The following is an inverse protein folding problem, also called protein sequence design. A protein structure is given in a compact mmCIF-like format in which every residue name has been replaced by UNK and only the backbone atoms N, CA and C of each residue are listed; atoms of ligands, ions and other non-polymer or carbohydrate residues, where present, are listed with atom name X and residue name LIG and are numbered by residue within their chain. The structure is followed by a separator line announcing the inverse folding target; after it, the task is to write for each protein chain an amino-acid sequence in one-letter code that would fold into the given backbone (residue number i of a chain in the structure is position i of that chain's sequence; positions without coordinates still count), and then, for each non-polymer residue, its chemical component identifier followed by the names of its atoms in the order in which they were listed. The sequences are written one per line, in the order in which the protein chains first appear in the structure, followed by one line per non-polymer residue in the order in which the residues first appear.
data_IF_198284283399
#
_entry.id   IF_198284283399
#
_cell.length_a   1.000
_cell.length_b   1.000
_cell.length_c   1.000
_cell.angle_alpha   90.00
_cell.angle_beta   90.00
_cell.angle_gamma   90.00
#
_symmetry.space_group_name_H-M   'P 1'
#
loop_
_entity.id
_entity.type
_entity.pdbx_description
1 polymer ?
#
# COMPACT_ATOMS: atom_id res chain seq x y z
N UNK A 1 10.27 -10.84 42.81
CA UNK A 1 8.79 -10.97 43.49
C UNK A 1 7.91 -10.15 42.97
N UNK A 2 6.48 -10.60 42.73
CA UNK A 2 5.22 -9.80 42.25
C UNK A 2 5.22 -8.93 43.72
N UNK A 3 4.88 -7.63 44.15
CA UNK A 3 3.91 -7.35 44.97
C UNK A 3 2.30 -7.20 44.84
N UNK A 4 1.64 -7.21 45.67
CA UNK A 4 -0.13 -7.68 45.32
C UNK A 4 -0.65 -6.59 46.52
N UNK A 5 -1.36 -5.57 46.41
CA UNK A 5 -1.35 -4.56 47.23
C UNK A 5 -2.95 -5.13 46.72
N UNK A 6 -3.73 -4.28 48.43
CA UNK A 6 -5.54 -3.93 48.06
C UNK A 6 -5.49 -2.50 47.97
N UNK A 7 -6.10 -2.21 46.78
CA UNK A 7 -6.64 -0.82 46.33
C UNK A 7 -8.06 -0.95 46.22
N UNK A 8 -8.65 0.10 46.82
CA UNK A 8 -10.06 0.13 47.23
C UNK A 8 -10.76 -1.21 46.71
N UNK A 9 -11.84 -1.79 46.26
CA UNK A 9 -12.56 -2.63 46.30
C UNK A 9 -11.69 -3.33 45.18
N UNK A 10 -10.64 -3.34 45.13
CA UNK A 10 -9.81 -4.25 44.23
C UNK A 10 -8.12 -4.72 44.78
N UNK A 11 -7.39 -5.79 44.03
CA UNK A 11 -6.07 -6.03 44.14
C UNK A 11 -5.37 -5.79 43.00
N UNK A 12 -4.11 -4.77 43.16
CA UNK A 12 -3.18 -4.36 42.11
C UNK A 12 -2.01 -5.48 42.59
N UNK A 13 -2.12 -5.94 41.29
CA UNK A 13 -0.55 -6.72 41.05
C UNK A 13 0.55 -6.09 40.47
N UNK A 14 1.82 -6.02 41.38
CA UNK A 14 3.17 -5.02 39.73
C UNK A 14 3.56 -6.23 39.66
N UNK A 15 4.37 -6.80 39.27
CA UNK A 15 5.54 -7.48 38.55
C UNK A 15 6.56 -6.66 37.82
N UNK A 16 8.05 -6.75 38.24
CA UNK A 16 9.20 -6.28 38.08
C UNK A 16 10.24 -6.67 38.07
N UNK A 17 10.64 -7.35 37.09
CA UNK A 17 11.66 -8.58 36.29
C UNK A 17 12.54 -8.40 35.34
N UNK A 18 13.68 -8.52 35.54
CA UNK A 18 14.94 -8.24 34.02
C UNK A 18 14.43 -7.16 33.71
N UNK A 19 14.65 -6.02 34.79
CA UNK A 19 14.46 -4.32 34.16
C UNK A 19 12.58 -3.68 33.45
N UNK A 20 11.86 -5.16 33.44
CA UNK A 20 10.85 -4.78 32.78
C UNK A 20 9.89 -4.41 33.62
N UNK A 21 8.57 -3.69 34.46
CA UNK A 21 8.24 -3.20 34.77
C UNK A 21 6.44 -3.81 34.52
N UNK A 22 5.09 -4.46 34.96
CA UNK A 22 4.04 -4.88 34.27
C UNK A 22 3.07 -4.34 35.65
N UNK A 23 1.88 -3.45 35.67
CA UNK A 23 1.12 -3.86 36.52
C UNK A 23 -0.24 -3.87 35.98
N UNK A 24 -1.30 -4.45 36.74
CA UNK A 24 -2.53 -4.28 36.83
C UNK A 24 -3.40 -4.89 37.84
N UNK A 25 -4.89 -4.16 37.92
CA UNK A 25 -5.81 -4.19 39.00
C UNK A 25 -6.94 -5.45 38.44
N UNK A 26 -7.35 -6.62 39.49
CA UNK A 26 -7.99 -7.74 39.73
C UNK A 26 -9.22 -6.85 40.51
N UNK A 27 -10.67 -7.79 40.49
CA UNK A 27 -11.30 -7.69 41.48
C UNK A 27 -10.95 -8.84 42.90
N UNK A 28 -10.37 -9.78 42.93
CA UNK A 28 -9.35 -10.61 43.88
C UNK A 28 -8.35 -10.75 43.61
N UNK A 29 -7.88 -11.13 44.76
CA UNK A 29 -6.63 -11.88 45.22
C UNK A 29 -5.78 -12.66 44.66
N UNK A 30 -6.68 -13.71 44.48
CA UNK A 30 -6.12 -14.90 43.30
C UNK A 30 -6.15 -14.41 42.42
N UNK A 31 -6.87 -13.92 41.43
CA UNK A 31 -6.27 -13.42 39.72
C UNK A 31 -5.60 -12.75 40.16
N UNK A 32 -5.25 -11.58 40.86
CA UNK A 32 -3.88 -11.09 41.24
C UNK A 32 -2.43 -11.53 41.46
N UNK A 33 -2.74 -13.09 42.01
CA UNK A 33 -1.60 -13.77 42.16
C UNK A 33 -1.18 -14.59 40.78
N UNK A 34 -2.38 -15.13 40.25
CA UNK A 34 -2.65 -16.24 39.02
C UNK A 34 -1.75 -15.20 38.18
N UNK A 35 -2.17 -14.16 37.81
CA UNK A 35 -1.84 -13.52 36.74
C UNK A 35 -0.13 -12.57 36.88
N UNK A 36 0.13 -11.98 38.20
CA UNK A 36 1.47 -11.98 38.64
C UNK A 36 2.37 -13.07 38.67
N UNK A 37 2.48 -14.55 38.49
CA UNK A 37 3.03 -15.54 38.60
C UNK A 37 2.89 -16.14 37.17
N UNK A 38 2.55 -15.60 35.80
CA UNK A 38 1.95 -15.84 34.56
C UNK A 38 2.82 -15.13 33.89
N UNK A 39 3.06 -13.66 34.48
CA UNK A 39 3.64 -12.19 33.94
C UNK A 39 5.19 -13.16 34.46
N UNK A 40 5.78 -13.16 35.43
CA UNK A 40 6.95 -13.57 36.06
C UNK A 40 7.50 -14.87 34.97
N UNK A 41 6.55 -16.31 34.70
CA UNK A 41 7.34 -16.89 33.86
C UNK A 41 7.26 -16.37 32.52
N UNK A 42 6.46 -15.30 31.84
CA UNK A 42 6.64 -15.04 30.14
C UNK A 42 7.75 -14.24 30.63
N UNK A 43 8.56 -13.05 32.16
CA UNK A 43 9.67 -12.49 31.80
C UNK A 43 11.00 -13.34 32.01
N UNK A 44 10.77 -14.34 32.64
CA UNK A 44 11.97 -15.52 32.33
C UNK A 44 11.67 -15.99 31.36
N UNK A 45 11.23 -16.43 30.64
CA UNK A 45 10.92 -17.24 29.47
C UNK A 45 11.29 -16.85 28.44
N UNK A 46 11.24 -15.57 28.12
CA UNK A 46 11.68 -14.17 27.74
C UNK A 46 12.85 -13.80 27.49
N UNK A 47 13.51 -14.11 28.73
CA UNK A 47 14.98 -13.70 29.08
C UNK A 47 15.88 -14.77 28.93
N UNK A 48 15.06 -16.27 28.63
CA UNK A 48 15.75 -17.11 28.55
C UNK A 48 15.62 -17.79 27.08
N UNK A 49 15.11 -16.47 26.15
CA UNK A 49 15.27 -17.15 24.66
C UNK A 49 13.99 -18.24 24.51
N UNK A 50 13.28 -18.60 25.36
CA UNK A 50 12.00 -19.65 25.05
C UNK A 50 10.84 -19.78 24.73
N UNK A 51 10.23 -19.50 24.04
CA UNK A 51 8.52 -19.43 23.52
C UNK A 51 7.39 -19.38 24.48
N UNK A 52 7.26 -18.83 24.73
CA UNK A 52 6.00 -17.80 25.44
C UNK A 52 4.89 -19.36 25.36
N UNK A 53 4.63 -20.26 26.13
CA UNK A 53 3.81 -21.20 26.25
C UNK A 53 2.28 -20.59 25.88
N UNK A 54 2.00 -19.73 26.78
CA UNK A 54 0.55 -19.09 26.70
C UNK A 54 0.25 -18.05 25.10
N UNK A 55 1.22 -18.22 24.17
CA UNK A 55 0.95 -17.09 23.17
C UNK A 55 0.60 -17.98 21.94
N UNK A 56 -0.56 -17.67 21.21
CA UNK A 56 -1.12 -18.07 20.07
C UNK A 56 -0.66 -16.97 18.94
N UNK A 57 -0.50 -17.47 17.64
CA UNK A 57 -0.36 -16.39 16.31
C UNK A 57 -1.28 -15.45 16.53
N UNK A 58 -2.77 -15.50 17.07
CA UNK A 58 -3.43 -14.35 17.51
C UNK A 58 -2.76 -13.32 18.00
N UNK A 59 -1.89 -13.91 19.09
CA UNK A 59 -1.57 -12.66 20.19
C UNK A 59 -0.58 -11.92 19.90
N UNK A 60 0.28 -12.94 19.01
CA UNK A 60 1.38 -12.14 17.82
C UNK A 60 1.17 -11.03 17.49
N UNK A 61 0.06 -11.72 16.50
CA UNK A 61 -0.96 -10.54 15.50
C UNK A 61 -1.67 -9.77 15.92
N UNK A 62 -2.27 -9.53 16.91
CA UNK A 62 -2.46 -8.40 17.73
C UNK A 62 -1.33 -7.67 18.48
N UNK A 63 -0.55 -8.02 18.88
CA UNK A 63 0.33 -7.08 19.54
C UNK A 63 1.07 -6.52 18.16
N UNK A 64 1.50 -7.33 16.95
CA UNK A 64 1.59 -6.26 15.74
C UNK A 64 0.93 -5.40 15.86
N UNK A 65 -0.23 -5.55 15.36
CA UNK A 65 -1.26 -4.35 15.03
C UNK A 65 -1.26 -3.16 16.11
N UNK A 66 -1.19 -3.46 17.50
CA UNK A 66 -0.57 -2.63 18.57
C UNK A 66 0.74 -1.72 18.11
N UNK A 67 1.62 -2.28 18.53
CA UNK A 67 2.92 -1.70 18.43
C UNK A 67 3.96 -1.64 17.10
N UNK A 68 3.30 -2.50 15.84
CA UNK A 68 4.15 -1.83 14.87
C UNK A 68 3.46 -1.53 13.65
N UNK A 69 2.07 -1.78 13.64
CA UNK A 69 1.00 -1.04 12.23
C UNK A 69 1.19 -0.11 12.59
N UNK A 70 0.79 0.46 13.46
CA UNK A 70 0.51 2.40 13.24
C UNK A 70 1.59 3.17 12.95
N UNK A 71 2.86 2.65 13.08
CA UNK A 71 4.07 3.63 11.96
C UNK A 71 4.07 3.49 11.05
N UNK A 72 3.36 2.52 10.31
CA UNK A 72 3.08 2.50 8.58
C UNK A 72 2.01 3.38 8.14
N UNK A 73 2.60 3.44 6.81
CA UNK A 73 1.20 4.22 5.89
C UNK A 73 0.16 3.28 5.01
N UNK A 74 0.41 1.96 5.42
CA UNK A 74 -0.47 0.75 5.30
C UNK A 74 -1.11 0.39 6.37
N UNK A 75 -1.18 0.89 7.63
CA UNK A 75 -1.69 0.64 8.99
C UNK A 75 -3.26 0.10 8.39
N UNK A 76 -4.05 0.88 8.15
CA UNK A 76 -5.78 -0.03 7.87
C UNK A 76 -6.08 -0.70 7.22
N UNK A 77 -4.71 -1.35 6.16
CA UNK A 77 -5.07 -2.40 5.30
C UNK A 77 -4.10 -3.56 6.09
N UNK A 78 -3.37 -3.53 6.89
CA UNK A 78 -2.36 -4.41 7.60
C UNK A 78 -3.68 -4.83 8.28
N UNK A 79 -3.84 -3.93 9.24
CA UNK A 79 -5.42 -4.01 10.37
C UNK A 79 -6.46 -5.07 9.56
N UNK A 80 -6.89 -4.12 8.65
CA UNK A 80 -8.21 -4.96 7.93
C UNK A 80 -7.97 -6.46 7.49
N UNK A 81 -6.64 -7.14 7.23
CA UNK A 81 -5.70 -8.19 6.76
C UNK A 81 -5.97 -8.51 7.80
N UNK A 82 -4.93 -9.23 9.17
CA UNK A 82 -4.91 -9.27 10.41
C UNK A 82 -6.36 -9.69 11.30
N UNK A 83 -6.95 -8.52 11.33
CA UNK A 83 -8.07 -9.01 12.13
C UNK A 83 -9.12 -9.99 10.95
N UNK A 84 -8.97 -9.45 9.99
CA UNK A 84 -9.70 -10.96 9.06
C UNK A 84 -9.20 -12.54 9.49
N UNK A 85 -7.46 -12.50 9.05
CA UNK A 85 -7.44 -13.63 9.70
C UNK A 85 -7.49 -14.21 11.06
N UNK A 86 -7.25 -13.13 11.86
CA UNK A 86 -7.50 -13.66 13.57
C UNK A 86 -9.34 -14.25 13.33
N UNK A 87 -9.84 -13.44 12.64
CA UNK A 87 -11.28 -14.09 12.86
C UNK A 87 -11.77 -15.13 11.92
N UNK A 88 -11.23 -15.82 11.16
CA UNK A 88 -11.81 -16.36 10.19
C UNK A 88 -11.19 -17.61 9.97
N UNK A 89 -9.52 -17.45 9.99
CA UNK A 89 -8.93 -18.81 9.70
C UNK A 89 -7.91 -19.40 11.09
N UNK A 90 -8.06 -20.89 11.09
CA UNK A 90 -7.43 -21.66 12.77
C UNK A 90 -6.45 -21.07 12.40
N UNK A 91 -5.48 -20.63 11.88
CA UNK A 91 -3.80 -20.31 11.61
C UNK A 91 -3.73 -19.37 13.37
N UNK A 92 -4.57 -18.49 13.15
CA UNK A 92 -4.72 -17.70 14.33
C UNK A 92 -5.13 -18.26 15.65
N UNK A 93 -5.33 -19.63 15.80
CA UNK A 93 -5.59 -20.41 17.34
C UNK A 93 -4.43 -21.02 17.28
N UNK A 94 -3.41 -21.18 16.78
CA UNK A 94 -2.30 -22.36 17.31
C UNK A 94 -1.74 -21.70 17.93
N UNK A 95 -0.87 -22.50 18.83
CA UNK A 95 -0.01 -21.66 19.62
C UNK A 95 1.72 -21.94 19.70
N UNK A 96 1.84 -20.85 19.84
CA UNK A 96 3.52 -20.41 18.92
C UNK A 96 4.29 -21.51 19.03
N UNK A 97 4.20 -22.32 20.08
CA UNK A 97 4.79 -23.43 20.07
C UNK A 97 5.06 -24.93 19.33
N UNK A 98 3.66 -25.09 18.77
CA UNK A 98 3.30 -25.49 17.55
C UNK A 98 3.29 -25.33 16.41
N UNK A 99 3.96 -23.92 15.72
CA UNK A 99 3.69 -23.11 14.91
C UNK A 99 5.05 -23.81 13.83
N UNK A 100 4.63 -24.73 12.44
CA UNK A 100 5.57 -25.26 11.96
C UNK A 100 5.33 -24.89 10.60
N UNK A 101 6.01 -25.25 9.65
CA UNK A 101 6.01 -25.12 8.46
C UNK A 101 4.88 -25.52 7.57
N UNK A 102 4.12 -26.47 8.25
CA UNK A 102 2.87 -27.36 7.97
C UNK A 102 1.81 -26.31 7.78
N UNK A 103 1.86 -25.95 9.13
CA UNK A 103 0.91 -25.15 9.42
C UNK A 103 0.44 -23.81 8.33
N UNK A 104 1.43 -23.28 7.72
CA UNK A 104 1.54 -22.07 7.09
C UNK A 104 1.24 -22.77 5.61
N UNK A 105 1.51 -23.58 5.01
CA UNK A 105 1.65 -24.25 3.69
C UNK A 105 -0.07 -24.77 3.91
N UNK A 106 -0.47 -25.55 5.50
CA UNK A 106 -1.80 -25.37 5.54
C UNK A 106 -2.92 -23.95 4.99
N UNK A 107 -2.59 -23.12 5.86
CA UNK A 107 -2.83 -21.66 5.79
C UNK A 107 -3.03 -21.13 4.26
N UNK A 108 -1.85 -20.97 3.58
CA UNK A 108 -1.54 -20.86 1.83
C UNK A 108 -2.48 -21.42 1.02
N UNK A 109 -2.49 -23.02 1.52
CA UNK A 109 -3.58 -23.44 0.45
C UNK A 109 -4.96 -23.55 0.54
N UNK A 110 -5.43 -23.20 1.79
CA UNK A 110 -6.82 -23.06 1.94
C UNK A 110 -6.84 -21.35 1.54
N UNK A 111 -6.24 -20.38 1.60
CA UNK A 111 -6.53 -19.11 1.08
C UNK A 111 -6.44 -18.47 -0.13
N UNK A 112 -5.56 -20.08 -1.10
CA UNK A 112 -5.61 -19.83 -2.36
C UNK A 112 -6.73 -20.69 -3.14
N UNK A 113 -7.31 -20.95 -2.46
CA UNK A 113 -8.77 -21.63 -2.43
C UNK A 113 -9.70 -20.18 -2.83
N UNK A 114 -9.97 -19.54 -1.75
CA UNK A 114 -10.69 -17.90 -1.49
C UNK A 114 -10.53 -17.15 -2.27
N UNK A 115 -9.06 -16.46 -2.38
CA UNK A 115 -8.48 -15.60 -2.92
C UNK A 115 -7.62 -15.65 -3.98
N UNK A 116 -7.25 -14.04 -4.92
CA UNK A 116 -6.38 -14.59 -6.05
C UNK A 116 -4.85 -14.72 -5.42
N UNK A 117 -4.02 -15.19 -6.02
CA UNK A 117 -2.74 -15.13 -5.49
C UNK A 117 -1.70 -14.21 -4.92
N UNK A 118 -2.17 -13.56 -5.80
CA UNK A 118 -1.68 -11.83 -5.39
C UNK A 118 -2.11 -11.46 -3.94
N UNK A 119 -3.60 -11.26 -3.93
CA UNK A 119 -3.94 -11.42 -2.20
C UNK A 119 -2.99 -11.80 -1.48
N UNK A 120 -2.72 -13.56 -1.81
CA UNK A 120 -2.37 -14.55 -0.62
C UNK A 120 -0.54 -13.91 -0.22
N UNK A 121 0.02 -13.57 -1.63
CA UNK A 121 1.34 -12.97 -1.55
C UNK A 121 1.20 -11.76 -0.38
N UNK A 122 0.40 -10.61 -0.55
CA UNK A 122 0.13 -9.71 0.31
C UNK A 122 0.15 -10.08 1.73
N UNK A 123 -0.84 -10.85 1.95
CA UNK A 123 -0.86 -11.14 3.62
C UNK A 123 -0.02 -12.24 3.92
N UNK A 124 1.14 -12.85 2.83
CA UNK A 124 2.14 -13.85 2.82
C UNK A 124 3.26 -13.04 3.51
N UNK A 125 3.50 -11.23 3.02
CA UNK A 125 4.49 -10.12 3.18
C UNK A 125 4.40 -9.90 4.76
N UNK A 126 3.02 -9.52 4.69
CA UNK A 126 2.58 -9.01 6.19
C UNK A 126 2.77 -9.78 7.50
N UNK A 127 2.08 -11.35 6.94
CA UNK A 127 2.84 -12.59 8.25
C UNK A 127 4.30 -12.62 8.08
N UNK A 128 5.13 -12.98 7.28
CA UNK A 128 6.55 -12.76 7.39
C UNK A 128 7.25 -11.96 8.28
N UNK A 129 5.92 -10.70 8.01
CA UNK A 129 7.12 -9.26 8.79
C UNK A 129 6.83 -9.30 10.00
N UNK A 130 5.19 -9.84 10.26
CA UNK A 130 5.07 -9.86 11.96
C UNK A 130 5.80 -11.16 12.16
N UNK A 131 6.09 -12.19 11.62
CA UNK A 131 6.49 -13.21 12.15
C UNK A 131 8.43 -13.24 12.64
N UNK A 132 9.04 -12.21 11.56
CA UNK A 132 10.38 -11.55 11.86
C UNK A 132 10.09 -10.82 13.25
N UNK A 133 9.67 -9.91 13.45
CA UNK A 133 9.35 -9.03 14.45
C UNK A 133 9.68 -9.87 15.42
N UNK A 134 8.62 -10.86 15.95
CA UNK A 134 7.86 -12.33 16.74
C UNK A 134 9.44 -12.65 17.17
N UNK A 135 10.10 -12.83 16.10
CA UNK A 135 11.83 -13.66 16.59
C UNK A 135 12.64 -12.32 16.87
N UNK A 136 13.17 -11.37 16.06
CA UNK A 136 13.92 -10.47 16.31
C UNK A 136 13.69 -9.59 17.70
N UNK A 137 12.53 -9.24 17.62
CA UNK A 137 12.21 -8.44 18.53
C UNK A 137 11.48 -8.70 19.99
N UNK A 138 10.65 -9.83 20.10
CA UNK A 138 9.97 -10.12 21.06
C UNK A 138 10.59 -11.40 21.57
N UNK A 139 11.67 -12.67 20.48
CA UNK A 139 11.67 -13.12 21.19
C UNK A 139 10.77 -14.54 21.37
N UNK A 140 9.56 -14.67 20.69
CA UNK A 140 8.34 -15.11 20.57
C UNK A 140 8.13 -16.66 19.49
N UNK A 141 9.01 -15.96 18.85
CA UNK A 141 9.25 -17.42 17.83
C UNK A 141 10.88 -17.70 17.67
N UNK A 142 11.51 -19.26 17.71
CA UNK A 142 12.68 -19.91 17.70
C UNK A 142 12.83 -19.22 16.01
N UNK A 143 11.64 -19.38 15.15
CA UNK A 143 12.52 -18.89 13.80
C UNK A 143 11.08 -18.59 12.57
N UNK A 144 10.85 -17.94 11.89
CA UNK A 144 10.36 -17.49 10.48
C UNK A 144 9.94 -18.68 9.98
N UNK A 145 8.59 -19.33 10.52
CA UNK A 145 8.12 -20.61 9.48
C UNK A 145 8.03 -20.68 8.11
N UNK A 146 7.56 -18.60 7.67
CA UNK A 146 6.97 -18.67 6.15
C UNK A 146 8.46 -18.44 5.70
N UNK A 147 9.60 -18.70 5.98
CA UNK A 147 10.93 -19.42 5.22
C UNK A 147 11.34 -20.46 4.99
N UNK A 148 10.24 -21.81 5.59
CA UNK A 148 10.12 -23.08 5.00
C UNK A 148 9.15 -23.25 4.22
N UNK A 149 8.58 -22.30 3.77
CA UNK A 149 7.58 -22.68 2.86
C UNK A 149 7.69 -22.02 1.27
N UNK A 150 7.28 -23.11 0.06
CA UNK A 150 7.30 -22.38 -1.01
C UNK A 150 6.14 -20.84 -0.90
N UNK A 151 6.89 -19.69 -0.89
CA UNK A 151 6.02 -19.16 -1.47
C UNK A 151 4.73 -19.21 -3.15
N UNK A 152 3.81 -18.26 -2.89
CA UNK A 152 2.71 -18.43 -3.99
C UNK A 152 3.48 -17.93 -5.41
N UNK A 153 3.61 -18.42 -5.99
CA UNK A 153 3.65 -17.82 -7.81
C UNK A 153 3.35 -15.95 -7.50
N UNK A 154 4.60 -15.48 -8.00
CA UNK A 154 4.06 -14.28 -8.43
C UNK A 154 2.69 -13.93 -10.04
N UNK A 155 1.57 -13.68 -9.35
CA UNK A 155 1.00 -13.34 -11.29
C UNK A 155 1.59 -12.54 -11.77
N UNK A 156 1.13 -13.01 -13.47
CA UNK A 156 1.51 -12.11 -14.52
C UNK A 156 0.83 -10.73 -14.58
N UNK A 157 1.90 -9.46 -14.43
CA UNK A 157 1.68 -8.21 -14.33
C UNK A 157 0.94 -8.55 -15.83
N UNK A 158 -0.24 -7.53 -15.56
CA UNK A 158 -1.38 -6.73 -16.57
C UNK A 158 -0.42 -6.25 -18.15
N UNK A 159 -0.90 -6.32 -18.62
CA UNK A 159 0.01 -6.22 -20.41
C UNK A 159 -1.08 -4.77 -20.89
N UNK A 160 -2.10 -4.65 -20.39
CA UNK A 160 -3.18 -3.61 -20.74
C UNK A 160 -2.90 -2.16 -21.25
N UNK A 161 -2.69 -1.67 -22.07
CA UNK A 161 -2.66 -0.71 -22.88
C UNK A 161 -4.29 0.17 -23.25
N UNK A 162 -4.10 1.73 -23.25
CA UNK A 162 -5.11 2.33 -23.91
C UNK A 162 -4.89 2.66 -25.33
N UNK A 163 -5.89 1.68 -26.18
CA UNK A 163 -5.89 2.73 -27.97
C UNK A 163 -6.61 4.26 -27.96
N UNK A 164 -6.65 4.72 -28.88
CA UNK A 164 -6.46 6.20 -28.70
C UNK A 164 -8.22 6.21 -29.01
N UNK A 165 -8.89 5.42 -30.00
CA UNK A 165 -10.53 5.25 -29.77
C UNK A 165 -11.23 5.33 -28.06
N UNK A 166 -10.26 4.44 -27.64
CA UNK A 166 -10.85 4.15 -26.10
C UNK A 166 -10.77 5.54 -25.72
N UNK A 167 -9.46 6.17 -25.94
CA UNK A 167 -9.01 7.29 -24.90
C UNK A 167 -10.46 8.22 -25.36
N UNK A 168 -10.98 8.54 -26.53
CA UNK A 168 -11.96 9.48 -27.15
C UNK A 168 -12.95 9.00 -26.68
N UNK A 169 -13.22 7.72 -26.37
CA UNK A 169 -15.04 7.31 -26.13
C UNK A 169 -14.58 7.56 -24.80
N UNK A 170 -14.47 7.67 -23.93
CA UNK A 170 -14.34 8.04 -22.62
C UNK A 170 -14.27 9.44 -21.92
N UNK A 171 -12.94 9.73 -22.93
CA UNK A 171 -13.49 11.49 -22.85
C UNK A 171 -14.74 12.19 -23.27
N UNK A 172 -15.43 11.61 -24.28
CA UNK A 172 -16.49 11.79 -24.75
C UNK A 172 -17.86 11.45 -23.65
N UNK A 173 -17.35 10.16 -23.05
CA UNK A 173 -18.30 9.83 -21.88
C UNK A 173 -18.07 11.02 -21.09
N UNK A 174 -16.96 10.88 -20.36
CA UNK A 174 -17.01 11.28 -19.50
C UNK A 174 -17.54 13.10 -18.90
N UNK A 175 -17.47 13.82 -20.76
CA UNK A 175 -18.22 14.98 -20.47
C UNK A 175 -17.35 15.96 -20.75
N UNK A 176 -15.64 15.81 -20.74
CA UNK A 176 -14.67 16.55 -21.14
C UNK A 176 -14.82 17.07 -22.04
N UNK A 177 -14.06 18.59 -22.58
CA UNK A 177 -14.14 19.09 -23.97
C UNK A 177 -12.97 19.95 -23.43
N UNK A 178 -12.08 20.25 -24.87
CA UNK A 178 -11.05 21.34 -24.75
C UNK A 178 -11.31 22.55 -25.25
N UNK A 179 -13.18 23.04 -24.85
CA UNK A 179 -13.81 24.27 -25.35
C UNK A 179 -14.28 25.14 -24.17
N UNK A 180 -14.10 24.38 -23.28
CA UNK A 180 -14.51 24.74 -21.50
C UNK A 180 -13.80 24.35 -20.42
N UNK A 181 -14.04 24.94 -19.53
CA UNK A 181 -13.29 24.29 -17.92
C UNK A 181 -14.21 23.10 -17.65
N UNK A 182 -13.96 22.14 -17.09
CA UNK A 182 -14.65 20.80 -16.63
C UNK A 182 -15.21 21.29 -15.24
N UNK A 183 -16.65 21.75 -15.26
CA UNK A 183 -17.11 22.25 -14.09
C UNK A 183 -17.69 20.88 -13.39
N UNK A 184 -18.12 19.53 -13.96
CA UNK A 184 -18.31 18.58 -13.39
C UNK A 184 -17.51 18.24 -13.06
N UNK A 185 -17.74 17.18 -11.73
CA UNK A 185 -16.80 15.47 -11.13
C UNK A 185 -16.23 14.64 -12.27
N UNK A 186 -17.10 14.28 -13.08
CA UNK A 186 -16.89 13.29 -13.52
C UNK A 186 -16.24 13.86 -15.24
N UNK A 187 -15.99 15.13 -15.47
CA UNK A 187 -15.73 16.19 -16.32
C UNK A 187 -14.52 16.36 -15.95
N UNK A 188 -13.78 16.90 -14.95
CA UNK A 188 -12.43 16.76 -14.20
C UNK A 188 -12.27 15.31 -14.12
N UNK A 189 -12.64 14.46 -13.98
CA UNK A 189 -12.23 12.76 -14.38
C UNK A 189 -11.36 12.30 -15.62
N UNK A 190 -12.42 13.27 -16.75
CA UNK A 190 -11.94 12.92 -18.09
C UNK A 190 -10.58 13.73 -18.16
N UNK A 191 -10.23 14.95 -17.55
CA UNK A 191 -9.69 16.01 -17.57
C UNK A 191 -8.08 15.05 -16.92
N UNK A 192 -8.82 14.53 -15.89
CA UNK A 192 -7.41 14.22 -15.30
C UNK A 192 -6.52 12.63 -15.93
N UNK A 193 -7.90 12.14 -16.31
CA UNK A 193 -6.95 10.57 -17.28
C UNK A 193 -6.21 10.86 -18.56
N UNK A 194 -6.48 12.09 -19.04
CA UNK A 194 -5.89 12.46 -19.90
C UNK A 194 -4.47 13.31 -19.48
N UNK A 195 -4.89 13.78 -18.34
CA UNK A 195 -3.23 14.30 -17.48
C UNK A 195 -2.36 13.09 -16.97
N UNK A 196 -2.82 11.80 -16.57
CA UNK A 196 -2.41 10.90 -16.27
C UNK A 196 -1.20 10.42 -17.51
N UNK A 197 -2.02 10.19 -18.75
CA UNK A 197 -1.70 9.47 -19.69
C UNK A 197 -0.61 10.58 -20.28
N UNK A 198 -0.25 11.90 -20.24
CA UNK A 198 1.00 13.09 -20.30
C UNK A 198 1.59 12.59 -19.29
N UNK A 199 1.67 12.15 -18.16
CA UNK A 199 2.75 12.58 -17.09
C UNK A 199 2.87 11.25 -16.48
N UNK A 200 2.23 10.36 -16.89
CA UNK A 200 2.46 8.89 -16.04
C UNK A 200 2.76 8.90 -14.91
N UNK A 201 1.90 10.20 -13.73
CA UNK A 201 1.92 10.60 -12.64
C UNK A 201 0.33 9.06 -12.04
N UNK A 202 0.89 8.74 -10.49
CA UNK A 202 -0.25 8.07 -9.92
C UNK A 202 -1.65 8.59 -9.69
N UNK A 203 -2.69 7.92 -9.94
CA UNK A 203 -3.73 8.97 -9.18
C UNK A 203 -3.80 9.56 -8.11
N UNK A 204 -3.04 9.08 -6.75
CA UNK A 204 -3.03 9.74 -5.65
C UNK A 204 -2.28 10.53 -5.54
N UNK A 205 -0.74 10.77 -6.60
CA UNK A 205 -0.14 11.95 -6.89
C UNK A 205 -0.51 13.10 -7.26
N UNK A 206 -1.84 13.11 -8.00
CA UNK A 206 -2.45 14.05 -9.39
C UNK A 206 -3.64 14.56 -8.69
N UNK A 207 -4.41 13.24 -7.28
CA UNK A 207 -5.33 14.01 -6.75
C UNK A 207 -5.13 15.04 -5.59
N UNK A 208 -3.57 14.38 -5.07
CA UNK A 208 -2.74 15.85 -3.80
C UNK A 208 -2.22 17.01 -4.76
N UNK A 209 -1.78 16.95 -5.98
CA UNK A 209 -1.45 18.08 -6.45
C UNK A 209 -2.21 19.11 -6.26
N UNK A 210 -1.18 20.05 -5.78
CA UNK A 210 -1.62 21.66 -5.00
C UNK A 210 -1.31 22.59 -6.39
N UNK A 211 -1.94 24.33 -5.87
CA UNK A 211 -1.34 24.83 -7.07
C UNK A 211 0.07 25.33 -6.96
N UNK A 212 0.14 25.64 -5.55
CA UNK A 212 1.75 25.97 -5.06
C UNK A 212 2.84 24.88 -5.58
N UNK A 213 2.52 23.82 -6.44
CA UNK A 213 3.50 23.24 -6.99
C UNK A 213 3.28 23.08 -8.56
N UNK A 214 2.85 23.62 -8.94
CA UNK A 214 2.60 24.21 -10.10
C UNK A 214 3.43 24.83 -10.82
N UNK A 215 4.60 24.33 -11.34
CA UNK A 215 5.74 25.51 -12.40
C UNK A 215 5.45 25.84 -13.52
N UNK A 216 4.22 26.55 -13.83
CA UNK A 216 3.52 26.83 -15.13
C UNK A 216 4.68 27.10 -16.14
N UNK A 217 5.19 27.83 -15.61
CA UNK A 217 6.62 28.75 -16.91
C UNK A 217 7.87 27.96 -16.96
N UNK A 218 8.41 27.10 -16.17
CA UNK A 218 9.14 26.03 -16.45
C UNK A 218 8.51 24.85 -16.65
N UNK A 219 7.39 24.70 -16.45
CA UNK A 219 6.75 23.51 -17.18
C UNK A 219 7.04 22.32 -16.55
N UNK A 220 6.97 22.31 -15.00
CA UNK A 220 6.80 21.05 -14.58
C UNK A 220 5.97 21.38 -13.01
N UNK A 221 5.82 19.85 -12.48
CA UNK A 221 4.86 19.88 -11.37
C UNK A 221 6.45 19.30 -10.18
N UNK A 222 6.36 19.99 -9.01
CA UNK A 222 6.76 19.28 -7.81
C UNK A 222 5.93 18.34 -7.43
N UNK A 223 6.62 16.83 -6.92
CA UNK A 223 5.97 16.34 -6.06
C UNK A 223 6.56 16.19 -4.84
N UNK A 224 6.51 16.44 -3.58
CA UNK A 224 7.17 16.74 -2.07
C UNK A 224 7.03 15.47 -1.50
N UNK A 225 5.96 14.60 -1.58
CA UNK A 225 6.07 13.02 -1.14
C UNK A 225 5.46 12.43 -2.23
N UNK A 226 6.01 11.45 -2.75
CA UNK A 226 5.44 10.34 -3.30
C UNK A 226 5.28 9.51 -2.70
N UNK A 227 4.40 7.91 -3.35
CA UNK A 227 4.77 6.54 -2.77
C UNK A 227 5.72 6.20 -1.94
N UNK A 228 6.68 6.72 -2.75
CA UNK A 228 7.94 5.52 -2.49
C UNK A 228 8.93 7.00 -1.48
N UNK A 229 8.32 7.74 -1.03
CA UNK A 229 8.43 9.07 0.16
C UNK A 229 9.79 9.77 -0.48
N UNK A 230 10.45 9.87 -1.40
CA UNK A 230 11.32 10.95 -2.09
C UNK A 230 11.18 11.76 -2.70
N UNK A 231 11.26 13.14 -2.63
CA UNK A 231 10.23 13.82 -3.50
C UNK A 231 10.94 13.82 -5.19
N UNK A 232 10.00 14.20 -6.30
CA UNK A 232 10.35 14.12 -7.61
C UNK A 232 9.57 15.40 -8.26
N UNK A 233 10.33 15.97 -9.36
CA UNK A 233 9.85 16.73 -10.04
C UNK A 233 9.16 15.93 -11.46
N UNK A 234 8.21 16.26 -12.57
CA UNK A 234 7.08 15.92 -13.33
C UNK A 234 7.19 16.91 -14.45
N UNK A 235 8.18 16.34 -15.74
CA UNK A 235 7.84 17.57 -16.58
C UNK A 235 6.41 17.91 -17.01
N UNK A 236 6.20 18.55 -17.81
CA UNK A 236 4.92 18.65 -18.27
C UNK A 236 4.67 19.02 -19.96
N UNK A 237 4.42 18.00 -20.54
CA UNK A 237 3.84 18.75 -21.86
C UNK A 237 2.91 19.57 -21.88
N UNK A 238 2.83 20.77 -23.39
CA UNK A 238 2.13 21.24 -23.47
C UNK A 238 0.81 20.98 -23.42
N UNK A 239 0.26 19.82 -23.57
CA UNK A 239 -1.58 19.22 -23.40
C UNK A 239 -1.59 19.20 -21.74
N UNK A 240 -0.05 18.49 -21.06
CA UNK A 240 -0.32 18.42 -20.08
C UNK A 240 -0.71 19.55 -19.01
N UNK A 241 0.23 20.89 -19.61
CA UNK A 241 0.03 22.34 -18.92
C UNK A 241 -1.32 23.09 -19.25
N UNK A 242 -1.72 22.79 -20.72
CA UNK A 242 -3.28 23.11 -20.99
C UNK A 242 -4.29 21.91 -20.17
N UNK A 243 -3.88 20.92 -19.71
CA UNK A 243 -5.25 20.30 -18.89
C UNK A 243 -5.29 21.23 -17.61
N UNK A 244 -3.76 21.47 -16.69
CA UNK A 244 -3.91 21.98 -15.69
C UNK A 244 -4.50 23.32 -15.89
N UNK A 245 -4.01 23.79 -16.97
CA UNK A 245 -5.09 25.60 -16.70
C UNK A 245 -6.47 26.05 -16.83
N UNK A 246 -6.95 24.34 -17.69
CA UNK A 246 -8.20 24.53 -17.39
C UNK A 246 -8.77 23.94 -16.22
N UNK A 247 -8.22 23.74 -15.53
CA UNK A 247 -8.77 23.33 -13.91
C UNK A 247 -9.00 24.61 -13.09
N UNK A 248 -8.17 25.37 -13.83
CA UNK A 248 -8.66 27.40 -13.02
C UNK A 248 -10.03 27.12 -13.07
N UNK A 249 -10.46 27.66 -11.96
CA UNK A 249 -11.80 28.52 -11.76
C UNK A 249 -12.17 29.75 -12.43
N UNK A 250 -13.29 29.52 -12.87
CA UNK A 250 -13.46 30.79 -13.90
C UNK A 250 -13.36 32.07 -12.91
N UNK A 251 -13.71 32.07 -11.83
CA UNK A 251 -13.52 33.34 -10.89
C UNK A 251 -12.07 33.58 -10.05
N UNK A 252 -11.03 32.65 -10.87
CA UNK A 252 -9.57 32.81 -10.18
C UNK A 252 -9.53 32.57 -9.06
N UNK A 253 -10.67 32.36 -7.86
CA UNK A 253 -10.42 31.96 -6.20
C UNK A 253 -10.93 30.73 -6.34
N UNK A 254 -9.59 29.84 -6.00
CA UNK A 254 -9.64 28.65 -5.74
C UNK A 254 -10.73 28.30 -4.66
N UNK A 255 -11.52 27.86 -5.11
CA UNK A 255 -12.85 26.54 -3.78
C UNK A 255 -11.81 26.13 -3.16
N UNK A 256 -10.95 24.99 -4.13
CA UNK A 256 -9.71 24.34 -3.38
C UNK A 256 -8.28 24.78 -3.70
N UNK A 257 -6.86 24.19 -2.35
CA UNK A 257 -5.92 24.66 -3.32
C UNK A 257 -5.67 23.22 -4.47
N UNK A 258 -6.47 22.13 -4.52
CA UNK A 258 -6.25 20.94 -5.34
C UNK A 258 -6.48 20.99 -7.00
N UNK A 259 -5.30 21.45 -7.18
CA UNK A 259 -5.64 20.86 -8.90
C UNK A 259 -7.05 20.70 -9.48
N UNK A 260 -6.87 19.30 -9.08
CA UNK A 260 -7.87 18.10 -9.87
C UNK A 260 -9.28 18.24 -9.60
N UNK A 261 -9.14 19.14 -7.66
CA UNK A 261 -10.54 18.72 -7.05
C UNK A 261 -10.91 17.09 -6.74
N UNK A 262 -10.40 16.79 -6.75
CA UNK A 262 -10.67 15.16 -7.09
C UNK A 262 -9.84 14.00 -5.42
N UNK A 263 -10.60 13.48 -4.73
CA UNK A 263 -9.84 12.62 -4.26
C UNK A 263 -9.70 11.15 -4.81
N UNK A 264 -8.44 10.25 -4.56
CA UNK A 264 -8.85 9.00 -5.02
C UNK A 264 -9.60 8.14 -5.22
N UNK A 265 -10.22 7.80 -4.39
CA UNK A 265 -11.51 7.40 -4.39
C UNK A 265 -12.40 7.76 -5.47
N UNK A 266 -13.01 9.17 -5.63
CA UNK A 266 -13.71 9.81 -6.33
C UNK A 266 -12.95 9.52 -8.07
N UNK A 267 -11.74 9.29 -8.40
CA UNK A 267 -11.27 9.15 -9.58
C UNK A 267 -11.40 7.79 -9.90
N UNK A 268 -10.72 6.99 -8.87
CA UNK A 268 -11.42 5.56 -9.41
C UNK A 268 -12.87 5.28 -9.43
N UNK A 269 -13.97 5.43 -8.62
CA UNK A 269 -15.20 5.60 -8.64
C UNK A 269 -16.16 5.65 -10.02
N UNK A 270 -15.51 7.16 -10.35
CA UNK A 270 -16.71 7.89 -11.28
C UNK A 270 -15.38 7.20 -12.73
N UNK A 271 -14.49 6.89 -12.72
CA UNK A 271 -14.03 5.85 -13.89
C UNK A 271 -14.38 5.11 -14.23
N UNK A 272 -14.68 4.35 -13.30
CA UNK A 272 -15.75 2.98 -13.65
C UNK A 272 -16.99 3.22 -13.97
N UNK A 273 -17.25 4.30 -13.45
CA UNK A 273 -18.63 4.26 -14.40
C UNK A 273 -18.78 5.10 -15.33
N UNK A 274 -18.15 5.97 -15.69
CA UNK A 274 -17.53 6.48 -16.85
C UNK A 274 -17.25 4.93 -18.09
N UNK A 275 -16.31 4.42 -18.23
CA UNK A 275 -16.16 2.99 -18.66
C UNK A 275 -17.27 2.37 -18.58
N UNK A 276 -18.07 1.99 -17.41
CA UNK A 276 -19.62 1.38 -17.85
C UNK A 276 -20.47 1.53 -18.92
N UNK A 277 -20.16 2.94 -19.26
CA UNK A 277 -21.28 3.88 -20.09
C UNK A 277 -20.50 3.55 -21.74
N UNK A 278 -18.99 2.72 -21.36
CA UNK A 278 -18.45 2.26 -23.07
C UNK A 278 -18.44 0.88 -23.26
N UNK A 279 -18.55 0.07 -24.28
CA UNK A 279 -17.54 -1.07 -24.42
C UNK A 279 -16.35 -1.56 -24.09
N UNK A 280 -15.82 -0.84 -23.13
CA UNK A 280 -14.38 -1.23 -22.77
C UNK A 280 -14.24 -2.46 -21.73
N UNK A 281 -13.59 -2.95 -22.00
CA UNK A 281 -13.45 -4.18 -20.91
C UNK A 281 -11.65 -4.06 -20.15
N UNK A 282 -11.67 -4.96 -19.23
CA UNK A 282 -10.66 -5.00 -18.62
C UNK A 282 -9.66 -3.55 -18.08
N UNK A 283 -10.29 -2.98 -18.13
CA UNK A 283 -9.52 -1.27 -17.83
C UNK A 283 -9.53 -0.89 -17.09
N UNK A 284 -8.49 -0.24 -15.89
CA UNK A 284 -8.50 0.18 -14.41
C UNK A 284 -7.38 1.73 -15.02
N UNK A 285 -7.93 2.37 -14.10
CA UNK A 285 -7.28 4.19 -14.35
C UNK A 285 -6.04 4.11 -14.33
N UNK A 286 -5.43 2.74 -13.53
CA UNK A 286 -4.08 2.69 -13.66
C UNK A 286 -3.56 2.37 -14.81
N UNK A 287 -3.77 1.86 -15.69
CA UNK A 287 -3.78 1.27 -16.87
C UNK A 287 -3.11 2.60 -18.18
N UNK A 288 -3.64 4.07 -17.65
CA UNK A 288 -2.83 5.39 -17.98
C UNK A 288 -1.54 5.45 -17.95
N UNK A 289 -1.33 5.35 -16.52
CA UNK A 289 0.26 5.25 -16.22
C UNK A 289 1.05 4.53 -17.87
N UNK A 290 0.91 3.12 -17.14
CA UNK A 290 1.46 2.11 -18.28
C UNK A 290 1.39 2.58 -19.89
N UNK A 291 0.13 3.14 -20.23
CA UNK A 291 0.25 3.65 -22.09
C UNK A 291 1.01 5.48 -21.60
N UNK A 292 1.09 5.91 -20.40
CA UNK A 292 2.08 7.39 -20.26
C UNK A 292 3.59 6.84 -20.52
N UNK A 293 4.09 5.52 -19.56
CA UNK A 293 5.17 4.92 -19.81
C UNK A 293 5.72 4.65 -21.31
N UNK A 294 4.64 3.66 -22.07
CA UNK A 294 4.89 3.29 -23.19
C UNK A 294 5.25 4.39 -24.30
N UNK A 295 4.28 5.33 -23.89
CA UNK A 295 4.84 7.08 -24.85
C UNK A 295 5.77 7.43 -24.29
N UNK A 296 6.30 7.79 -22.99
CA UNK A 296 7.77 8.30 -23.09
C UNK A 296 8.94 7.50 -23.55
N UNK A 297 8.20 6.15 -23.37
CA UNK A 297 9.81 5.72 -23.42
C UNK A 297 9.89 5.42 -24.97
N UNK A 298 9.27 5.80 -25.62
CA UNK A 298 9.46 6.47 -27.23
C UNK A 298 10.35 7.72 -27.35
N UNK A 299 10.33 8.25 -26.33
CA UNK A 299 11.34 10.01 -26.35
C UNK A 299 12.53 10.03 -25.30
N UNK A 300 12.25 8.94 -24.48
CA UNK A 300 13.34 9.13 -22.84
C UNK A 300 14.11 7.91 -23.11
N UNK A 301 15.45 7.91 -22.30
CA UNK A 301 16.03 6.53 -22.19
C UNK A 301 15.52 6.44 -20.78
N UNK A 302 15.85 4.80 -20.27
CA UNK A 302 15.46 4.08 -19.42
C UNK A 302 15.72 4.91 -17.72
N UNK A 303 16.84 5.82 -18.22
CA UNK A 303 17.17 6.54 -16.67
C UNK A 303 16.42 7.96 -16.44
N UNK A 304 16.28 8.24 -17.68
CA UNK A 304 15.27 10.02 -17.55
C UNK A 304 14.01 9.36 -17.49
N UNK A 305 13.38 8.47 -18.02
CA UNK A 305 12.25 7.96 -17.53
C UNK A 305 12.27 7.32 -16.43
N UNK A 306 12.89 6.85 -15.89
CA UNK A 306 12.90 6.43 -14.27
C UNK A 306 12.88 7.37 -12.95
N UNK A 307 13.60 8.72 -13.71
CA UNK A 307 13.17 9.64 -12.76
C UNK A 307 11.89 10.15 -13.22
N UNK A 308 11.40 10.73 -14.02
CA UNK A 308 10.07 11.12 -14.80
C UNK A 308 8.98 10.03 -14.35
N UNK A 309 9.10 8.87 -13.96
CA UNK A 309 8.31 8.09 -13.51
C UNK A 309 8.28 7.72 -11.68
N UNK A 310 9.06 7.66 -11.66
CA UNK A 310 9.74 7.33 -9.81
C UNK A 310 9.91 5.77 -9.56
N UNK A 311 10.17 5.03 -10.59
CA UNK A 311 10.40 3.81 -10.37
C UNK A 311 11.80 3.74 -9.68
N UNK A 312 12.05 2.64 -8.98
CA UNK A 312 13.51 2.29 -8.61
C UNK A 312 14.17 1.49 -8.62
N UNK A 313 13.07 0.24 -9.22
CA UNK A 313 13.65 -0.69 -10.30
C UNK A 313 14.12 -0.38 -11.75
N UNK A 314 14.95 -0.52 -12.08
CA UNK A 314 15.16 0.05 -13.10
C UNK A 314 14.40 -1.21 -14.55
N UNK A 315 14.58 -2.12 -14.05
CA UNK A 315 13.90 -4.05 -15.02
C UNK A 315 12.98 -3.86 -15.46
N UNK A 316 11.69 -2.94 -14.35
CA UNK A 316 10.69 -2.98 -14.86
C UNK A 316 10.17 -2.01 -15.74
N UNK A 317 11.32 -0.90 -16.39
CA UNK A 317 11.80 0.47 -17.40
C UNK A 317 12.08 -0.41 -18.31
N UNK A 318 13.36 -1.33 -18.08
CA UNK A 318 13.91 -2.31 -18.99
C UNK A 318 13.06 -3.25 -19.94
N UNK A 319 12.10 -3.91 -18.84
CA UNK A 319 11.85 -5.13 -19.85
C UNK A 319 10.50 -4.82 -20.06
N UNK A 320 9.71 -3.72 -19.48
CA UNK A 320 8.26 -3.40 -19.62
C UNK A 320 8.16 -2.36 -21.18
N UNK A 321 8.90 -1.30 -20.65
CA UNK A 321 8.36 -0.18 -21.59
C UNK A 321 9.23 0.21 -22.83
N UNK A 322 10.50 -0.03 -22.23
CA UNK A 322 11.52 0.29 -23.27
C UNK A 322 12.06 -0.74 -23.85
N UNK A 323 11.65 -1.04 -25.47
CA UNK A 323 11.53 -1.65 -26.37
C UNK A 323 11.87 -0.79 -27.68
N UNK A 324 13.33 -0.72 -28.09
CA UNK A 324 13.70 0.48 -29.24
C UNK A 324 13.52 -0.63 -30.02
N UNK A 325 13.23 0.32 -31.71
CA UNK A 325 13.53 -0.59 -32.64
C UNK A 325 14.97 -0.68 -32.95
N UNK A 326 15.49 -2.19 -33.75
CA UNK A 326 16.91 -1.93 -34.00
C UNK A 326 17.16 -0.74 -35.00
N UNK A 327 16.11 -0.48 -35.58
CA UNK A 327 16.49 0.54 -37.04
C UNK A 327 16.50 2.09 -35.86
N UNK A 328 16.07 2.39 -35.21
CA UNK A 328 16.43 3.25 -34.30
C UNK A 328 17.76 3.27 -33.41
N UNK A 329 18.10 2.19 -33.09
CA UNK A 329 19.56 2.12 -33.06
C UNK A 329 20.52 2.12 -34.03
N UNK A 330 20.65 1.68 -34.73
CA UNK A 330 21.55 1.96 -35.87
C UNK A 330 21.57 3.43 -35.67
N UNK A 331 20.29 4.09 -36.41
CA UNK A 331 20.29 5.35 -36.77
C UNK A 331 21.53 6.58 -35.79
N UNK A 332 21.51 5.84 -34.44
CA UNK A 332 22.65 6.78 -33.54
C UNK A 332 23.71 6.34 -33.46
N UNK A 333 24.38 5.42 -34.13
CA UNK A 333 25.36 4.82 -34.07
C UNK A 333 26.26 5.88 -35.43
N UNK A 334 25.43 6.13 -36.28
CA UNK A 334 25.99 7.23 -37.20
C UNK A 334 25.34 8.65 -37.13
#
# INVERSE_FOLDING_TARGET
MATIRKRGNGWRAEVYRNGRRRSKTFHTKAQAQSWALQVEVELDDLQMGRIPADKSVRDLLQRYLREVSPGKRGERWERLRLEALCRDDPLATVPLRELSAQTISSWRDRRLRQVSPATVLREWNLLSNAFNIGLREWGWVAENPMTRVRKPATPAARDRRLTQDEIDQLVMVSGYTDKKPPTTLTARVGATMLFAIETAMRAGEIASLTWAHVHAERRYVHLPMTKNGKPRDVPLSRRALDLIERMKPLTGEHESNIVFGLSPRQIDALFRKIKKKTSIEDLHFHDTRREALSRLAMKFDVMDLAKISGHRDLRILQNVYYAPKVDDLVSRLD
#
